data_IF_516395289430
#
_entry.id   IF_516395289430
#
_cell.length_a   1.000
_cell.length_b   1.000
_cell.length_c   1.000
_cell.angle_alpha   90.00
_cell.angle_beta   90.00
_cell.angle_gamma   90.00
#
_symmetry.space_group_name_H-M   'P 1'
#
loop_
_entity.id
_entity.type
_entity.pdbx_description
1 polymer ?
#
# COMPACT_ATOMS: atom_id res chain seq x y z
N UNK A 1 -6.74 -13.04 -18.37
CA UNK A 1 -7.93 -12.43 -18.17
C UNK A 1 -7.72 -11.19 -16.89
N UNK A 2 -7.97 -9.62 -17.96
CA UNK A 2 -7.81 -8.61 -17.17
C UNK A 2 -8.71 -8.25 -16.33
N UNK A 3 -8.57 -8.09 -15.23
CA UNK A 3 -9.08 -7.96 -13.83
C UNK A 3 -10.44 -6.38 -14.22
N UNK A 4 -10.91 -6.19 -13.33
CA UNK A 4 -11.95 -5.30 -13.22
C UNK A 4 -11.78 -4.40 -12.20
N UNK A 5 -10.59 -3.16 -12.64
CA UNK A 5 -10.30 -2.57 -11.29
C UNK A 5 -11.87 -1.85 -10.64
N UNK A 6 -12.59 -1.89 -10.70
CA UNK A 6 -14.17 -1.54 -9.57
C UNK A 6 -14.39 -2.99 -9.18
N UNK A 7 -13.91 -3.62 -9.30
CA UNK A 7 -14.75 -4.98 -8.91
C UNK A 7 -14.69 -5.07 -7.08
N UNK A 8 -13.62 -4.14 -6.59
CA UNK A 8 -12.81 -4.40 -5.17
C UNK A 8 -12.07 -3.07 -4.94
N UNK A 9 -12.14 -2.58 -4.08
CA UNK A 9 -11.27 -1.92 -3.19
C UNK A 9 -10.26 -2.21 -2.25
N UNK A 10 -9.61 -2.34 -1.99
CA UNK A 10 -9.04 -3.20 -1.20
C UNK A 10 -7.76 -2.09 0.49
N UNK A 11 -7.40 -2.68 1.44
CA UNK A 11 -6.09 -2.39 1.62
C UNK A 11 -5.34 -3.44 2.63
N UNK A 12 -4.34 -2.74 2.90
CA UNK A 12 -3.36 -4.29 3.64
C UNK A 12 -3.17 -3.14 5.04
N UNK A 13 -3.24 -3.99 5.99
CA UNK A 13 -2.92 -3.56 7.25
C UNK A 13 -2.73 -4.28 8.26
N UNK A 14 -1.96 -3.90 9.26
CA UNK A 14 -0.55 -4.81 10.05
C UNK A 14 -1.85 -5.01 11.12
N UNK A 15 -1.98 -6.44 11.31
CA UNK A 15 -3.43 -6.78 12.35
C UNK A 15 -1.73 -7.83 13.66
N UNK A 16 -2.80 -7.65 14.89
CA UNK A 16 -1.75 -8.25 16.18
C UNK A 16 -2.00 -9.42 16.18
N UNK A 17 -2.95 -10.36 15.68
CA UNK A 17 -3.50 -11.80 15.35
C UNK A 17 -4.87 -12.10 16.16
N UNK A 18 -4.90 -11.07 16.96
CA UNK A 18 -6.61 -10.90 17.88
C UNK A 18 -7.77 -9.95 17.12
N UNK A 19 -7.49 -8.37 18.03
CA UNK A 19 -8.52 -7.50 17.78
C UNK A 19 -7.73 -6.44 17.07
N UNK A 20 -6.70 -6.56 17.00
CA UNK A 20 -6.24 -4.80 16.61
C UNK A 20 -5.77 -4.48 15.25
N UNK A 21 -6.00 -4.12 14.80
CA UNK A 21 -5.46 -3.52 13.31
C UNK A 21 -4.86 -2.27 13.55
N UNK A 22 -3.77 -1.82 13.21
CA UNK A 22 -2.55 -0.75 12.84
C UNK A 22 -3.20 0.30 12.28
N UNK A 23 -3.67 1.91 12.87
CA UNK A 23 -4.06 2.83 12.18
C UNK A 23 -5.29 2.18 11.18
N UNK A 24 -6.15 1.64 11.70
CA UNK A 24 -7.29 1.21 11.62
C UNK A 24 -8.63 2.59 11.09
N UNK A 25 -8.65 3.30 11.43
CA UNK A 25 -9.13 4.47 11.00
C UNK A 25 -8.47 5.01 9.99
N UNK A 26 -7.66 5.17 9.66
CA UNK A 26 -6.78 5.71 8.65
C UNK A 26 -6.97 4.93 7.11
N UNK A 27 -6.95 3.51 7.19
CA UNK A 27 -7.04 2.88 6.26
C UNK A 27 -8.70 2.60 6.01
N UNK A 28 -9.28 2.90 7.00
CA UNK A 28 -10.91 2.90 6.31
C UNK A 28 -10.81 4.19 5.80
N UNK A 29 -10.90 5.10 6.23
CA UNK A 29 -10.77 6.72 5.76
C UNK A 29 -10.58 6.50 4.44
N UNK A 30 -9.01 5.55 3.91
CA UNK A 30 -8.65 5.22 2.43
C UNK A 30 -9.27 4.29 1.38
N UNK A 31 -10.14 3.72 1.95
CA UNK A 31 -11.27 2.94 1.57
C UNK A 31 -12.14 3.83 1.20
N UNK A 32 -12.58 4.67 1.95
CA UNK A 32 -13.80 4.98 1.42
C UNK A 32 -13.64 5.80 0.63
N UNK A 33 -12.12 7.03 0.32
CA UNK A 33 -11.39 7.66 -0.76
C UNK A 33 -11.33 6.91 -1.98
N UNK A 34 -10.78 5.84 -1.73
CA UNK A 34 -10.96 5.03 -3.08
C UNK A 34 -12.35 4.35 -3.47
N UNK A 35 -13.07 3.89 -3.17
CA UNK A 35 -14.46 3.77 -3.49
C UNK A 35 -15.17 4.70 -4.29
N UNK A 36 -15.40 5.60 -3.64
CA UNK A 36 -15.72 7.04 -4.13
C UNK A 36 -15.21 6.52 -5.51
N UNK A 37 -13.45 7.12 -5.70
CA UNK A 37 -13.33 7.46 -7.06
C UNK A 37 -12.92 5.77 -7.95
N UNK A 38 -13.42 4.90 -7.69
CA UNK A 38 -13.67 4.20 -8.73
C UNK A 38 -15.32 3.72 -8.88
N UNK A 39 -16.16 4.63 -8.31
CA UNK A 39 -17.52 4.97 -8.48
C UNK A 39 -18.59 4.40 -8.00
N UNK A 40 -18.13 3.49 -6.66
CA UNK A 40 -19.04 2.84 -6.00
C UNK A 40 -18.71 3.08 -4.21
N UNK A 41 -20.45 2.73 -3.36
CA UNK A 41 -20.11 3.24 -1.95
C UNK A 41 -19.78 2.15 -1.02
N UNK A 42 -19.13 2.47 0.05
CA UNK A 42 -19.08 1.95 0.85
C UNK A 42 -20.45 1.63 1.53
N UNK A 43 -20.20 0.29 2.70
CA UNK A 43 -21.54 0.93 3.88
C UNK A 43 -21.00 1.93 4.69
N UNK A 44 -21.77 2.20 5.44
CA UNK A 44 -22.23 2.93 6.50
C UNK A 44 -21.27 2.39 7.56
N UNK A 45 -21.92 1.70 7.97
CA UNK A 45 -21.49 0.49 9.13
C UNK A 45 -20.55 -0.40 8.99
N UNK A 46 -19.31 -0.55 7.89
CA UNK A 46 -18.39 -0.81 7.37
C UNK A 46 -17.34 -1.12 8.56
N UNK A 47 -17.22 -0.47 9.62
CA UNK A 47 -16.24 -0.61 10.42
C UNK A 47 -16.74 -1.94 11.04
N UNK A 48 -18.14 -2.02 11.26
CA UNK A 48 -18.62 -3.18 12.39
C UNK A 48 -18.28 -4.44 11.47
N UNK A 49 -18.70 -4.41 10.44
CA UNK A 49 -18.54 -5.19 9.61
C UNK A 49 -16.66 -5.60 9.37
N UNK A 50 -16.30 -4.92 9.40
CA UNK A 50 -14.67 -5.25 9.72
C UNK A 50 -14.29 -5.96 10.93
N UNK A 51 -14.84 -5.71 12.46
CA UNK A 51 -14.06 -5.99 13.05
C UNK A 51 -15.39 -7.32 13.72
N UNK A 52 -16.65 -7.78 13.09
CA UNK A 52 -17.16 -9.12 12.75
C UNK A 52 -16.61 -9.93 11.84
N UNK A 53 -16.10 -9.27 10.69
CA UNK A 53 -15.00 -10.52 10.01
C UNK A 53 -13.82 -10.81 10.91
N UNK A 54 -13.54 -9.50 11.32
CA UNK A 54 -12.33 -9.91 11.82
C UNK A 54 -11.72 -11.26 13.06
N UNK A 55 -13.13 -11.35 13.85
CA UNK A 55 -13.47 -12.31 14.98
C UNK A 55 -13.67 -13.29 14.77
N UNK A 56 -13.43 -13.77 13.49
CA UNK A 56 -14.13 -15.23 12.21
C UNK A 56 -12.43 -14.96 12.12
N UNK A 57 -11.39 -14.50 11.58
CA UNK A 57 -10.43 -14.76 11.21
C UNK A 57 -9.13 -15.42 12.13
N UNK A 58 -8.92 -16.65 11.04
CA UNK A 58 -7.84 -17.66 11.07
C UNK A 58 -6.40 -17.35 11.50
N UNK A 59 -5.53 -17.31 12.55
CA UNK A 59 -4.46 -17.16 12.13
C UNK A 59 -3.61 -18.12 11.54
N UNK A 60 -2.70 -16.99 10.74
CA UNK A 60 -2.31 -17.85 9.36
C UNK A 60 -0.89 -18.44 9.79
N UNK A 61 -0.50 -18.83 10.65
CA UNK A 61 0.82 -19.20 10.98
C UNK A 61 1.44 -18.59 12.41
N UNK A 62 3.00 -18.92 12.31
CA UNK A 62 3.98 -18.32 12.94
C UNK A 62 4.30 -17.00 12.79
N UNK A 63 4.60 -16.00 13.77
CA UNK A 63 5.37 -14.85 13.46
C UNK A 63 6.69 -15.74 13.39
N UNK A 64 7.22 -14.70 12.31
CA UNK A 64 8.70 -14.47 11.65
C UNK A 64 9.52 -13.20 11.91
N UNK A 65 8.78 -12.36 12.62
CA UNK A 65 9.11 -10.88 12.93
C UNK A 65 9.06 -10.91 14.31
N UNK A 66 10.07 -9.69 14.60
CA UNK A 66 10.37 -9.45 16.19
C UNK A 66 9.59 -8.78 17.06
N UNK A 67 9.49 -8.87 18.40
CA UNK A 67 8.06 -8.48 18.98
C UNK A 67 7.03 -7.56 19.11
N UNK A 68 8.53 -5.77 18.26
CA UNK A 68 7.75 -4.96 18.23
C UNK A 68 7.48 -4.95 17.06
N UNK A 69 7.23 -5.51 16.23
CA UNK A 69 6.44 -5.80 14.98
C UNK A 69 5.01 -6.78 15.14
N UNK A 70 3.76 -5.95 14.30
CA UNK A 70 3.20 -6.96 14.15
C UNK A 70 2.96 -8.40 13.34
N UNK A 71 2.99 -9.28 13.92
CA UNK A 71 2.72 -10.54 13.68
C UNK A 71 2.46 -10.57 11.93
N UNK A 72 1.43 -10.44 11.78
CA UNK A 72 0.39 -10.72 10.73
C UNK A 72 0.11 -9.56 9.99
N UNK A 73 -0.36 -9.42 8.64
CA UNK A 73 -1.08 -8.41 8.30
C UNK A 73 -2.25 -9.29 7.55
N UNK A 74 -3.45 -8.34 7.21
CA UNK A 74 -4.52 -8.70 6.70
C UNK A 74 -4.62 -7.85 5.49
N UNK A 75 -4.89 -8.36 4.28
CA UNK A 75 -5.76 -8.22 2.78
C UNK A 75 -6.76 -7.58 3.57
N UNK A 76 -7.94 -6.73 3.63
CA UNK A 76 -8.90 -6.54 3.80
C UNK A 76 -9.58 -5.85 2.22
N UNK A 77 -10.28 -6.50 1.69
CA UNK A 77 -11.02 -5.83 0.78
C UNK A 77 -12.30 -5.73 0.99
N UNK A 78 -13.18 -4.68 -0.12
CA UNK A 78 -14.46 -4.54 0.43
C UNK A 78 -15.07 -4.41 -1.50
N UNK A 79 -16.05 -5.09 -1.92
CA UNK A 79 -16.50 -5.01 -3.22
C UNK A 79 -17.54 -4.16 -3.22
N UNK A 80 -18.21 -3.71 -4.29
CA UNK A 80 -19.31 -2.60 -4.34
C UNK A 80 -21.04 -3.16 -3.97
N UNK A 81 -20.98 -4.52 -3.47
CA UNK A 81 -22.20 -4.71 -2.30
C UNK A 81 -22.24 -4.54 -1.29
N UNK A 82 -20.77 -4.50 -1.15
CA UNK A 82 -20.88 -4.12 0.45
C UNK A 82 -19.79 -5.16 1.04
N UNK A 83 -19.76 -6.05 0.73
CA UNK A 83 -19.05 -7.43 1.22
C UNK A 83 -17.79 -7.31 1.53
N UNK A 84 -17.46 -7.75 3.07
CA UNK A 84 -16.24 -7.72 3.70
C UNK A 84 -15.29 -8.84 3.09
N UNK A 85 -14.32 -9.14 2.95
CA UNK A 85 -13.14 -9.94 2.59
C UNK A 85 -11.67 -9.47 3.26
N UNK A 86 -11.75 -10.69 4.22
CA UNK A 86 -10.29 -10.64 4.95
C UNK A 86 -9.30 -12.31 4.37
N UNK A 87 -8.22 -11.64 3.86
CA UNK A 87 -6.85 -12.68 3.92
C UNK A 87 -6.11 -12.32 4.14
N UNK A 88 -5.84 -12.85 5.93
CA UNK A 88 -4.52 -13.15 6.60
C UNK A 88 -3.65 -13.67 6.12
N UNK A 89 -2.44 -12.96 6.48
CA UNK A 89 -0.80 -13.57 6.17
C UNK A 89 -0.14 -13.29 6.92
N UNK A 90 0.91 -14.18 7.22
CA UNK A 90 2.27 -13.73 7.84
C UNK A 90 2.95 -12.63 7.75
N UNK A 91 3.74 -11.49 8.62
CA UNK A 91 4.26 -10.56 8.02
C UNK A 91 5.63 -10.86 7.67
N UNK A 92 6.49 -10.83 6.78
CA UNK A 92 7.29 -10.96 6.01
C UNK A 92 8.23 -10.20 6.96
N UNK A 93 9.82 -10.56 7.05
CA UNK A 93 10.95 -9.68 7.09
C UNK A 93 11.78 -9.03 5.71
N UNK A 94 11.91 -8.03 5.64
CA UNK A 94 12.39 -7.23 4.81
C UNK A 94 14.06 -6.90 4.74
N UNK A 95 14.38 -7.34 3.82
CA UNK A 95 16.01 -6.91 3.25
C UNK A 95 16.54 -5.80 3.65
N UNK A 96 17.38 -5.61 4.21
CA UNK A 96 18.03 -4.35 4.53
C UNK A 96 20.29 -4.60 4.69
N UNK A 97 20.15 -3.70 3.16
CA UNK A 97 19.67 -3.12 2.36
C UNK A 97 18.36 -3.89 1.20
N UNK A 98 17.86 -3.52 1.01
CA UNK A 98 16.76 -3.66 -0.33
C UNK A 98 17.37 -3.43 -1.64
N UNK A 99 17.37 -4.63 -2.38
CA UNK A 99 17.70 -4.39 -3.88
C UNK A 99 16.11 -3.77 -4.64
N UNK A 100 16.52 -3.05 -5.69
CA UNK A 100 15.12 -2.38 -6.51
C UNK A 100 15.52 -2.59 -7.79
N UNK A 101 14.97 -2.88 -8.70
CA UNK A 101 14.88 -2.25 -10.10
C UNK A 101 13.88 -1.44 -10.93
N UNK A 102 14.25 -0.83 -11.90
CA UNK A 102 13.32 -0.03 -12.39
C UNK A 102 11.75 -0.93 -13.32
N UNK A 103 10.99 -0.67 -13.05
CA UNK A 103 9.85 -1.17 -14.03
C UNK A 103 8.77 0.13 -14.64
N UNK A 104 8.41 -0.36 -16.16
CA UNK A 104 6.98 0.82 -16.50
C UNK A 104 5.78 0.25 -15.03
N UNK A 105 5.18 1.84 -14.74
CA UNK A 105 3.78 1.21 -14.16
C UNK A 105 2.81 1.31 -14.68
N UNK A 106 2.01 0.27 -14.50
CA UNK A 106 0.44 -0.02 -14.78
C UNK A 106 0.31 1.10 -15.37
N UNK A 107 -0.95 1.33 -16.49
CA UNK A 107 -1.43 2.42 -16.87
C UNK A 107 -2.96 1.95 -16.07
N UNK A 108 -3.71 2.98 -16.05
CA UNK A 108 -4.23 3.12 -15.41
C UNK A 108 -5.49 4.38 -16.09
N UNK A 109 -6.93 4.40 -15.80
CA UNK A 109 -7.55 5.44 -16.19
C UNK A 109 -7.64 6.75 -15.08
N UNK A 110 -8.06 7.98 -15.07
CA UNK A 110 -7.69 8.95 -13.87
C UNK A 110 -8.60 8.52 -12.71
N UNK A 111 -9.54 7.59 -12.72
CA UNK A 111 -10.06 7.15 -11.95
C UNK A 111 -9.78 5.93 -10.74
N UNK A 112 -9.21 5.40 -11.63
CA UNK A 112 -8.18 4.28 -10.39
C UNK A 112 -7.33 4.45 -10.48
N UNK A 113 -6.04 5.03 -10.52
CA UNK A 113 -4.68 5.87 -11.17
C UNK A 113 -4.62 6.28 -9.67
N UNK A 114 -3.84 5.68 -8.87
CA UNK A 114 -3.47 5.88 -6.87
C UNK A 114 -4.41 5.28 -6.29
N UNK A 115 -5.47 4.29 -6.66
CA UNK A 115 -6.01 3.24 -5.79
C UNK A 115 -5.88 1.79 -5.56
N UNK A 116 -6.12 1.59 -4.54
CA UNK A 116 -6.00 0.18 -4.37
C UNK A 116 -7.43 -0.41 -5.14
N UNK A 117 -7.11 -1.45 -5.95
CA UNK A 117 -8.31 -1.35 -6.65
C UNK A 117 -8.31 -2.93 -7.08
N UNK A 118 -9.77 -3.71 -7.51
CA UNK A 118 -9.76 -5.34 -7.48
C UNK A 118 -8.55 -5.37 -8.85
N UNK A 119 -8.02 -4.87 -10.16
CA UNK A 119 -7.13 -5.78 -10.37
C UNK A 119 -5.63 -4.92 -10.13
N UNK A 120 -4.94 -5.79 -9.45
CA UNK A 120 -3.72 -5.60 -8.76
C UNK A 120 -2.68 -6.55 -9.16
N UNK A 121 -3.10 -7.24 -10.07
CA UNK A 121 -2.06 -8.64 -11.04
C UNK A 121 -1.00 -7.74 -11.53
N UNK A 122 -1.08 -6.55 -12.30
CA UNK A 122 0.32 -6.21 -12.62
C UNK A 122 1.38 -5.46 -11.59
N UNK A 123 0.76 -5.33 -10.59
CA UNK A 123 1.83 -5.27 -8.95
C UNK A 123 2.33 -6.44 -9.05
N UNK A 124 1.73 -7.41 -8.76
CA UNK A 124 2.41 -9.06 -8.79
C UNK A 124 3.15 -9.10 -9.54
N UNK A 125 2.70 -8.81 -11.10
CA UNK A 125 3.69 -9.33 -12.19
C UNK A 125 5.27 -8.63 -12.08
N UNK A 126 4.86 -7.42 -11.86
CA UNK A 126 6.28 -6.59 -11.34
C UNK A 126 7.34 -6.93 -10.25
N UNK A 127 6.74 -7.32 -9.22
CA UNK A 127 7.51 -8.41 -7.94
C UNK A 127 7.89 -9.25 -8.56
N UNK A 128 7.28 -10.35 -9.57
CA UNK A 128 8.09 -11.52 -9.91
C UNK A 128 9.33 -11.23 -10.77
N UNK A 129 8.87 -10.18 -12.13
CA UNK A 129 10.00 -9.76 -12.77
C UNK A 129 11.20 -9.50 -11.38
N UNK A 130 10.97 -8.15 -10.49
CA UNK A 130 12.00 -8.15 -9.68
C UNK A 130 13.12 -9.38 -8.89
N UNK A 131 12.00 -10.45 -8.35
CA UNK A 131 12.44 -11.60 -7.85
C UNK A 131 13.51 -12.65 -8.74
N UNK A 132 13.21 -12.24 -10.54
CA UNK A 132 13.78 -13.07 -11.74
C UNK A 132 15.24 -12.03 -11.82
N UNK A 133 15.30 -10.91 -11.90
CA UNK A 133 16.58 -10.11 -11.91
C UNK A 133 17.36 -10.18 -10.08
N UNK A 134 16.71 -10.81 -9.24
CA UNK A 134 17.49 -10.79 -8.12
C UNK A 134 17.37 -9.93 -6.94
N UNK A 135 16.40 -8.96 -7.29
CA UNK A 135 15.66 -7.41 -6.63
C UNK A 135 14.44 -8.00 -5.76
N UNK A 136 14.60 -7.19 -4.74
CA UNK A 136 13.53 -7.36 -3.70
C UNK A 136 12.01 -6.80 -3.99
N UNK A 137 12.38 -5.94 -4.48
CA UNK A 137 11.38 -4.63 -4.59
C UNK A 137 11.34 -4.08 -6.31
N UNK A 138 10.41 -3.54 -7.31
CA UNK A 138 10.44 -2.91 -8.21
C UNK A 138 9.85 -1.67 -7.53
N UNK A 139 10.22 -0.12 -8.79
CA UNK A 139 10.05 0.78 -8.74
C UNK A 139 9.58 1.26 -9.95
N UNK A 140 8.42 1.83 -10.02
CA UNK A 140 7.36 2.08 -11.51
C UNK A 140 7.53 3.62 -11.63
N UNK A 141 7.79 3.21 -13.22
CA UNK A 141 7.85 4.58 -13.53
C UNK A 141 7.22 4.74 -14.84
N UNK A 142 6.54 6.17 -14.86
CA UNK A 142 5.93 6.43 -15.95
C UNK A 142 6.46 7.49 -16.89
N UNK A 143 7.34 6.83 -17.82
CA UNK A 143 8.32 7.44 -18.86
C UNK A 143 9.49 7.63 -17.73
N UNK A 144 10.07 8.43 -17.60
CA UNK A 144 11.02 9.03 -16.37
C UNK A 144 10.65 9.36 -14.54
N UNK A 145 9.37 8.94 -14.41
CA UNK A 145 8.70 9.49 -13.08
C UNK A 145 8.16 8.60 -12.39
N UNK A 146 9.19 8.71 -11.50
CA UNK A 146 8.62 7.40 -10.30
C UNK A 146 7.37 7.91 -10.03
N UNK A 147 6.67 7.09 -9.48
CA UNK A 147 4.86 6.81 -9.38
C UNK A 147 4.80 5.87 -7.96
N UNK A 148 5.70 4.61 -8.17
CA UNK A 148 4.97 4.22 -6.84
C UNK A 148 6.17 2.95 -6.64
N UNK A 149 6.06 2.02 -5.89
CA UNK A 149 6.99 0.74 -5.41
C UNK A 149 5.74 -0.11 -5.82
N UNK A 150 6.15 -1.51 -6.12
CA UNK A 150 4.95 -2.55 -6.30
C UNK A 150 4.14 -2.94 -5.06
N UNK A 151 4.99 -2.93 -3.58
CA UNK A 151 4.31 -2.70 -2.16
C UNK A 151 4.98 -1.72 -1.59
N UNK A 152 5.31 -0.64 -1.87
CA UNK A 152 6.17 0.36 -1.06
C UNK A 152 5.78 1.61 -1.70
N UNK A 153 6.03 2.94 -0.82
CA UNK A 153 6.19 3.94 -1.24
C UNK A 153 7.50 4.32 -0.98
N UNK A 154 8.04 4.82 -2.16
CA UNK A 154 9.81 5.21 -2.21
C UNK A 154 9.98 6.62 -1.56
N UNK A 155 11.04 6.58 -0.86
CA UNK A 155 11.11 7.95 -0.04
C UNK A 155 12.58 8.42 -0.71
N UNK A 156 12.81 9.96 -1.27
CA UNK A 156 14.11 9.72 -1.23
C UNK A 156 14.41 11.03 -0.56
N UNK A 157 16.10 10.83 0.33
CA UNK A 157 16.68 11.41 1.51
C UNK A 157 17.36 12.48 0.03
N UNK A 158 17.72 13.45 0.44
CA UNK A 158 18.45 14.54 -0.70
C UNK A 158 20.04 14.68 0.50
N UNK A 159 20.91 15.38 -0.07
CA UNK A 159 21.96 15.33 0.66
C UNK A 159 21.61 16.98 1.98
N UNK A 160 20.95 17.23 1.69
CA UNK A 160 20.51 18.43 2.41
C UNK A 160 19.16 18.18 3.46
N UNK A 161 19.19 17.06 3.28
CA UNK A 161 18.25 16.41 4.36
C UNK A 161 17.04 16.43 4.88
N UNK A 162 16.18 16.65 3.07
CA UNK A 162 15.37 16.44 2.94
C UNK A 162 14.49 15.62 2.38
N UNK A 163 13.62 14.79 2.94
CA UNK A 163 12.71 13.86 2.16
C UNK A 163 11.63 13.79 1.30
N UNK A 164 11.73 13.30 0.08
CA UNK A 164 10.87 13.37 -1.05
C UNK A 164 10.36 12.18 -0.88
N UNK A 165 8.92 12.42 -1.36
CA UNK A 165 7.82 11.20 -2.27
C UNK A 165 7.06 11.59 -3.22
N UNK A 166 6.52 10.22 -3.92
CA UNK A 166 6.08 10.49 -5.43
C UNK A 166 4.91 11.64 -4.96
N UNK A 167 4.38 12.14 -6.00
CA UNK A 167 3.13 12.96 -6.13
C UNK A 167 2.23 12.32 -6.27
N UNK A 168 0.86 11.95 -5.24
CA UNK A 168 -0.45 11.80 -5.66
C UNK A 168 -1.07 11.71 -6.92
N UNK A 169 -1.12 13.44 -7.39
CA UNK A 169 -1.29 13.68 -8.44
C UNK A 169 -0.56 13.40 -10.03
N UNK A 170 0.20 12.33 -9.60
CA UNK A 170 0.63 11.60 -10.52
C UNK A 170 0.88 10.27 -10.59
N UNK A 171 -0.38 9.97 -9.72
CA UNK A 171 -0.33 8.28 -9.48
C UNK A 171 0.21 7.79 -8.68
N UNK A 172 1.39 8.08 -7.68
CA UNK A 172 1.34 7.80 -6.34
C UNK A 172 0.39 7.04 -5.44
N UNK A 173 -0.07 6.15 -4.17
CA UNK A 173 -0.84 5.52 -3.63
C UNK A 173 -0.84 7.04 -2.60
N UNK A 174 -1.84 7.15 -1.67
CA UNK A 174 -1.90 7.79 -0.77
C UNK A 174 -1.58 6.54 0.47
N UNK A 175 -0.39 6.57 0.78
CA UNK A 175 0.37 5.99 2.43
C UNK A 175 -0.06 5.86 3.22
N UNK A 176 -1.01 5.31 3.94
CA UNK A 176 -0.98 5.40 5.36
C UNK A 176 -0.26 5.38 6.09
N UNK A 177 1.28 4.45 5.80
CA UNK A 177 1.87 4.18 6.52
C UNK A 177 2.92 5.68 6.81
N UNK A 178 3.13 6.38 5.43
CA UNK A 178 3.85 7.74 5.71
C UNK A 178 3.09 8.88 6.15
N UNK A 179 0.88 8.62 6.38
CA UNK A 179 0.47 9.64 6.79
C UNK A 179 0.97 9.33 8.53
N UNK A 180 1.04 7.88 8.68
CA UNK A 180 1.00 7.85 10.78
C UNK A 180 2.56 8.20 10.68
N UNK A 181 3.70 8.17 9.76
CA UNK A 181 5.25 8.96 10.27
C UNK A 181 5.87 9.76 9.93
N UNK A 182 4.63 10.78 9.79
CA UNK A 182 5.11 11.83 9.14
C UNK A 182 5.54 12.72 10.22
N UNK A 183 4.33 13.04 11.04
CA UNK A 183 4.80 13.94 12.38
C UNK A 183 6.09 13.46 13.09
N UNK A 184 6.56 11.85 13.01
CA UNK A 184 7.64 11.41 13.90
C UNK A 184 8.83 11.80 13.08
N UNK A 185 9.16 11.83 11.60
CA UNK A 185 9.58 12.17 10.55
C UNK A 185 10.41 13.80 10.67
N UNK A 186 9.06 14.46 10.76
CA UNK A 186 9.48 16.01 10.55
C UNK A 186 9.76 16.23 12.48
N UNK A 187 9.69 15.57 13.37
CA UNK A 187 9.71 15.63 14.55
C UNK A 187 11.64 15.56 14.73
N UNK A 188 11.86 14.81 14.09
CA UNK A 188 13.06 14.46 13.77
C UNK A 188 14.28 15.26 13.29
N UNK A 189 13.70 16.53 12.79
CA UNK A 189 14.18 17.53 11.68
C UNK A 189 14.42 17.34 10.54
N UNK A 190 13.88 16.23 9.69
CA UNK A 190 13.70 15.94 8.21
C UNK A 190 12.53 16.30 7.81
N UNK A 191 12.12 17.75 7.33
CA UNK A 191 11.28 18.03 6.64
C UNK A 191 10.67 16.83 5.24
N UNK A 192 9.73 16.61 5.24
CA UNK A 192 8.96 15.66 4.39
C UNK A 192 8.41 16.15 3.22
N UNK A 193 8.57 16.08 2.11
CA UNK A 193 7.72 17.09 1.20
C UNK A 193 7.25 15.66 -0.23
N UNK A 194 6.09 16.34 -1.01
CA UNK A 194 5.94 15.46 -2.48
C UNK A 194 6.18 16.11 -3.40
N UNK A 195 7.15 15.74 -3.86
CA UNK A 195 7.95 15.88 -5.57
C UNK A 195 7.65 15.21 -6.52
N UNK A 196 7.68 15.60 -7.84
CA UNK A 196 8.12 14.73 -8.93
C UNK A 196 9.75 14.44 -8.79
N UNK A 197 9.72 13.03 -8.94
CA UNK A 197 10.87 12.52 -8.69
C UNK A 197 11.03 11.42 -9.96
N UNK A 198 12.16 11.98 -10.30
CA UNK A 198 12.82 11.66 -11.63
C UNK A 198 14.16 10.43 -11.46
N UNK A 199 14.07 9.45 -12.59
CA UNK A 199 15.22 8.57 -12.40
C UNK A 199 16.48 8.90 -12.35
N UNK A 200 16.88 10.11 -12.93
CA UNK A 200 18.30 11.00 -13.13
C UNK A 200 18.29 11.09 -11.42
N UNK A 201 17.28 11.46 -10.56
CA UNK A 201 17.41 11.50 -8.87
C UNK A 201 17.52 10.54 -8.05
N UNK A 202 17.37 9.42 -8.40
CA UNK A 202 18.06 8.04 -7.49
C UNK A 202 19.33 7.59 -7.97
#
# INVERSE_FOLDING_TARGET
MDGDPRSEVFTTIAWDGDSQLLAADLHIARLFRHAERLGFNLPNNLTELIFEALSNAEIPGESVVGENQAPFLIKLGVNPNGEVNLIPRVNGKWPNPMRAISLSAPRWDGSVRGTKHGDWQPYFDAREVAKEHGADISLLFDGDILIDGDRCMPILLDNDGVAYYPKPSEGALDSVTLEQIREGIESAGVPIREARLTLPML
#
